data_IF_807660994822
#
_entry.id   IF_807660994822
#
_cell.length_a   1.000
_cell.length_b   1.000
_cell.length_c   1.000
_cell.angle_alpha   90.00
_cell.angle_beta   90.00
_cell.angle_gamma   90.00
#
_symmetry.space_group_name_H-M   'P 1'
#
loop_
_entity.id
_entity.type
_entity.pdbx_description
1 polymer ?
#
# COMPACT_ATOMS: atom_id res chain seq x y z
N UNK A 1 -20.91 -29.14 21.59
CA UNK A 1 -19.78 -29.27 21.27
C UNK A 1 -19.68 -27.67 20.34
N UNK A 2 -19.77 -26.69 20.47
CA UNK A 2 -20.54 -25.26 19.99
C UNK A 2 -19.01 -25.02 19.11
N UNK A 3 -19.31 -24.98 17.65
CA UNK A 3 -18.43 -24.82 16.98
C UNK A 3 -18.09 -23.10 17.24
N UNK A 4 -16.69 -22.52 17.80
CA UNK A 4 -16.10 -21.46 18.12
C UNK A 4 -16.03 -20.72 16.75
N UNK A 5 -17.17 -20.11 16.91
CA UNK A 5 -17.34 -18.81 15.81
C UNK A 5 -15.93 -18.29 15.52
N UNK A 6 -15.51 -18.15 14.42
CA UNK A 6 -14.50 -17.29 13.89
C UNK A 6 -14.85 -16.30 13.90
N UNK A 7 -14.24 -15.59 15.44
CA UNK A 7 -14.23 -14.27 15.69
C UNK A 7 -13.00 -13.75 14.91
N UNK A 8 -12.84 -13.70 13.28
CA UNK A 8 -11.74 -13.02 12.90
C UNK A 8 -12.16 -11.58 11.67
N UNK A 9 -13.88 -11.53 12.14
CA UNK A 9 -14.27 -10.30 11.54
C UNK A 9 -14.31 -9.47 12.18
N UNK A 10 -13.11 -8.73 11.74
CA UNK A 10 -13.10 -7.13 12.19
C UNK A 10 -13.98 -6.35 10.83
N UNK A 11 -15.15 -5.75 11.83
CA UNK A 11 -16.14 -4.62 10.96
C UNK A 11 -15.61 -4.22 9.25
N UNK A 12 -16.74 -4.48 8.63
CA UNK A 12 -16.58 -4.66 7.21
C UNK A 12 -15.97 -2.87 6.90
N UNK A 13 -16.50 -2.21 7.60
CA UNK A 13 -16.58 -0.99 7.45
C UNK A 13 -14.48 -0.36 7.92
N UNK A 14 -14.07 -0.94 8.74
CA UNK A 14 -12.82 -0.80 8.88
C UNK A 14 -11.62 -1.90 8.31
N UNK A 15 -12.35 -3.19 7.35
CA UNK A 15 -11.38 -4.04 6.06
C UNK A 15 -11.73 -2.89 5.33
N UNK A 16 -13.01 -2.16 5.16
CA UNK A 16 -12.81 -1.49 3.46
C UNK A 16 -12.36 -0.17 3.43
N UNK A 17 -11.52 0.59 5.02
CA UNK A 17 -11.37 1.58 5.13
C UNK A 17 -9.98 1.10 4.98
N UNK A 18 -9.15 0.14 5.75
CA UNK A 18 -7.68 -0.31 5.64
C UNK A 18 -7.43 -0.58 3.75
N UNK A 19 -8.62 -1.76 3.19
CA UNK A 19 -8.06 -1.78 1.65
C UNK A 19 -8.12 -1.10 0.76
N UNK A 20 -8.93 0.16 0.92
CA UNK A 20 -9.27 1.44 -0.20
C UNK A 20 -7.75 2.23 0.58
N UNK A 21 -7.83 2.55 1.53
CA UNK A 21 -7.09 3.52 2.29
C UNK A 21 -5.50 2.89 1.68
N UNK A 22 -4.79 1.49 1.77
CA UNK A 22 -3.54 1.29 1.63
C UNK A 22 -3.78 1.27 -0.50
N UNK A 23 -4.68 1.01 -1.04
CA UNK A 23 -5.24 1.06 -2.17
C UNK A 23 -4.41 2.68 -2.61
N UNK A 24 -5.74 3.52 -2.09
CA UNK A 24 -4.65 5.00 -2.40
C UNK A 24 -3.20 5.60 -1.87
N UNK A 25 -2.46 4.83 -0.46
CA UNK A 25 -1.14 5.16 -0.58
C UNK A 25 -0.36 4.21 -1.30
N UNK A 26 -0.89 3.01 -2.24
CA UNK A 26 -0.02 2.78 -3.23
C UNK A 26 0.05 3.49 -4.13
N UNK A 27 -1.66 3.36 -4.75
CA UNK A 27 -1.42 4.46 -5.58
C UNK A 27 0.02 6.05 -5.53
N UNK A 28 -0.70 6.85 -4.60
CA UNK A 28 0.30 7.78 -4.08
C UNK A 28 1.96 7.20 -4.29
N UNK A 29 2.05 6.26 -3.79
CA UNK A 29 3.76 5.62 -4.12
C UNK A 29 4.44 6.10 -5.61
N UNK A 30 2.92 4.87 -6.17
CA UNK A 30 3.24 5.03 -8.02
C UNK A 30 3.41 6.56 -8.49
N UNK A 31 2.75 7.71 -7.80
CA UNK A 31 2.63 8.88 -8.23
C UNK A 31 4.05 9.68 -7.92
N UNK A 32 4.22 9.51 -6.56
CA UNK A 32 5.32 10.11 -6.09
C UNK A 32 6.65 9.72 -6.72
N UNK A 33 6.86 8.30 -7.56
CA UNK A 33 7.57 7.81 -8.02
C UNK A 33 7.74 8.42 -9.26
N UNK A 34 6.48 8.20 -10.15
CA UNK A 34 6.75 9.50 -11.56
C UNK A 34 6.96 11.03 -11.41
N UNK A 35 6.85 11.42 -9.80
CA UNK A 35 6.75 12.93 -9.88
C UNK A 35 8.40 12.84 -9.42
N UNK A 36 9.05 11.96 -9.25
CA UNK A 36 10.74 12.41 -8.62
C UNK A 36 10.91 11.77 -9.40
N UNK A 37 10.58 10.88 -10.83
CA UNK A 37 11.40 10.00 -11.76
C UNK A 37 11.51 11.42 -13.06
N UNK A 38 9.84 12.37 -12.86
CA UNK A 38 10.09 13.55 -14.24
C UNK A 38 11.19 14.18 -13.71
N UNK A 39 10.69 15.19 -12.13
CA UNK A 39 11.66 16.15 -11.20
C UNK A 39 13.01 16.12 -10.96
N UNK A 40 13.53 14.90 -10.81
CA UNK A 40 15.32 14.71 -10.73
C UNK A 40 15.81 13.90 -11.79
N UNK A 41 15.07 13.10 -12.74
CA UNK A 41 15.79 11.84 -12.99
C UNK A 41 15.42 11.87 -15.10
N UNK A 42 15.24 13.06 -15.60
CA UNK A 42 14.50 13.38 -16.86
C UNK A 42 16.40 12.87 -17.68
N UNK A 43 15.98 11.65 -18.01
CA UNK A 43 17.24 11.04 -18.97
C UNK A 43 17.74 9.62 -18.02
N UNK A 44 17.67 9.17 -16.85
CA UNK A 44 17.73 8.52 -15.52
C UNK A 44 17.57 7.05 -15.91
N UNK A 45 18.02 5.83 -15.09
CA UNK A 45 17.41 4.56 -15.15
C UNK A 45 16.55 4.52 -14.49
N UNK A 46 15.58 3.72 -14.61
CA UNK A 46 14.27 3.42 -14.02
C UNK A 46 14.31 3.01 -12.56
N UNK A 47 15.55 2.69 -12.04
CA UNK A 47 15.77 1.72 -10.81
C UNK A 47 16.86 2.93 -10.55
N UNK A 48 16.42 3.76 -9.93
CA UNK A 48 17.11 5.31 -9.45
C UNK A 48 16.97 5.40 -8.10
N UNK A 49 17.95 6.65 -7.36
CA UNK A 49 17.50 6.97 -5.81
C UNK A 49 16.37 7.42 -5.67
N UNK A 50 15.73 8.02 -6.88
CA UNK A 50 14.79 8.52 -6.78
C UNK A 50 13.22 6.97 -6.43
N UNK A 51 13.47 6.20 -6.81
CA UNK A 51 12.06 5.07 -7.18
C UNK A 51 13.14 5.05 -5.05
N UNK A 52 13.84 4.93 -4.12
CA UNK A 52 13.99 4.38 -3.27
C UNK A 52 13.57 5.94 -2.15
N UNK A 53 13.82 6.77 -2.66
CA UNK A 53 13.21 7.99 -1.85
C UNK A 53 11.71 7.90 -1.90
N UNK A 54 11.09 7.67 -2.56
CA UNK A 54 9.63 7.41 -2.92
C UNK A 54 8.93 6.08 -2.15
N UNK A 55 9.87 5.12 -2.13
CA UNK A 55 9.42 3.90 -2.01
C UNK A 55 9.83 4.13 -0.25
N UNK A 56 10.95 4.61 0.52
CA UNK A 56 10.51 4.93 2.01
C UNK A 56 10.00 6.04 2.32
N UNK A 57 9.44 7.29 1.76
CA UNK A 57 8.16 7.96 2.37
C UNK A 57 6.98 7.33 2.00
N UNK A 58 6.86 6.47 0.91
CA UNK A 58 5.36 5.65 1.27
C UNK A 58 5.36 4.91 2.21
N UNK A 59 6.63 4.15 2.48
CA UNK A 59 6.42 2.83 3.48
C UNK A 59 6.03 3.44 5.09
N UNK A 60 6.80 5.33 5.07
CA UNK A 60 6.44 6.31 6.11
C UNK A 60 5.26 6.23 6.41
N UNK A 61 4.37 6.54 5.40
CA UNK A 61 3.05 6.79 5.02
C UNK A 61 2.23 5.26 5.47
N UNK A 62 2.58 4.73 4.93
CA UNK A 62 2.09 3.18 4.78
C UNK A 62 1.81 2.52 6.38
N UNK A 63 3.22 2.75 7.26
CA UNK A 63 3.08 2.58 8.53
C UNK A 63 2.87 3.45 9.63
N UNK A 64 2.47 4.84 9.52
CA UNK A 64 1.67 5.70 9.88
C UNK A 64 0.41 5.30 10.39
N UNK A 65 -0.23 5.26 8.74
CA UNK A 65 -1.39 5.02 8.47
C UNK A 65 -2.32 3.85 9.06
N UNK A 66 -1.01 3.23 9.04
CA UNK A 66 -1.91 1.56 9.45
C UNK A 66 -1.94 1.25 10.85
N UNK A 67 -0.73 2.27 11.25
CA UNK A 67 -0.53 2.13 12.76
C UNK A 67 -1.95 2.50 13.76
N UNK A 68 -2.50 3.62 13.31
CA UNK A 68 -3.32 4.65 13.92
C UNK A 68 -4.70 4.13 13.06
N UNK A 69 -4.64 3.38 11.99
CA UNK A 69 -6.17 2.64 11.73
C UNK A 69 -5.76 0.88 12.48
N UNK A 70 -5.40 0.54 12.46
CA UNK A 70 -5.18 -1.31 12.56
C UNK A 70 -4.84 -1.08 14.24
N UNK A 71 -5.84 -0.90 15.23
CA UNK A 71 -5.56 -0.76 16.31
C UNK A 71 -6.29 -2.22 17.19
N UNK A 72 -7.63 -3.10 16.47
CA UNK A 72 -7.67 -4.55 16.69
C UNK A 72 -7.32 -5.67 15.72
N UNK A 73 -7.62 -6.83 15.86
CA UNK A 73 -6.94 -7.65 15.00
C UNK A 73 -6.04 -7.23 14.52
N UNK A 74 -4.46 -7.16 14.65
CA UNK A 74 -3.28 -6.86 14.41
C UNK A 74 -2.87 -7.69 12.90
N UNK A 75 -3.13 -8.88 13.65
CA UNK A 75 -2.26 -9.61 12.08
C UNK A 75 -3.28 -9.84 11.00
N UNK A 76 -4.57 -9.89 11.33
CA UNK A 76 -5.69 -10.09 9.93
C UNK A 76 -5.20 -8.03 9.23
N UNK A 77 -5.31 -7.33 9.91
CA UNK A 77 -5.46 -5.78 9.56
C UNK A 77 -4.45 -5.88 8.82
N UNK A 78 -2.98 -6.19 9.29
CA UNK A 78 -1.92 -6.11 8.35
C UNK A 78 -1.43 -6.73 7.50
N UNK A 79 -2.45 -7.90 7.53
CA UNK A 79 -2.18 -8.64 5.93
C UNK A 79 -3.13 -8.05 4.94
N UNK A 80 -3.80 -7.38 5.09
CA UNK A 80 -5.02 -6.83 4.63
C UNK A 80 -4.52 -5.27 3.97
N UNK A 81 -3.62 -4.91 4.55
CA UNK A 81 -3.15 -3.84 4.47
C UNK A 81 -1.91 -3.81 3.21
N UNK A 82 -1.10 -4.64 3.59
CA UNK A 82 0.26 -5.21 3.05
C UNK A 82 0.03 -5.86 1.97
N UNK A 83 -1.48 -6.76 1.77
CA UNK A 83 -2.10 -7.58 -0.02
C UNK A 83 -2.01 -6.20 -0.78
N UNK A 84 -3.23 -5.20 0.11
CA UNK A 84 -3.78 -4.44 -1.04
C UNK A 84 -2.83 -3.16 -1.43
N UNK A 85 -1.73 -2.56 -0.18
CA UNK A 85 -0.56 -1.72 -0.62
C UNK A 85 0.34 -2.43 -2.23
N UNK A 86 0.55 -3.39 -1.97
CA UNK A 86 1.53 -4.06 -2.53
C UNK A 86 0.93 -4.61 -4.25
N UNK A 87 -0.51 -4.93 -3.69
CA UNK A 87 -0.90 -5.41 -5.21
C UNK A 87 -1.51 -4.26 -5.79
N UNK A 88 -1.98 -3.13 -5.39
CA UNK A 88 -1.75 -2.14 -5.96
C UNK A 88 -0.38 -1.22 -6.93
N UNK A 89 0.60 -1.33 -6.23
CA UNK A 89 2.10 -1.54 -6.90
C UNK A 89 2.31 -2.23 -8.12
N UNK A 90 1.69 -3.24 -7.50
CA UNK A 90 2.10 -4.43 -8.67
C UNK A 90 1.26 -4.58 -9.76
N UNK A 91 -0.07 -4.11 -9.63
CA UNK A 91 -1.12 -3.74 -10.86
C UNK A 91 -1.19 -2.63 -11.49
N UNK A 92 -0.27 -1.34 -10.62
CA UNK A 92 0.37 -0.17 -11.74
C UNK A 92 1.11 -0.48 -12.28
N UNK A 93 2.11 -1.37 -12.26
CA UNK A 93 3.95 -1.79 -12.78
C UNK A 93 2.76 -2.76 -13.80
N UNK A 94 1.79 -3.71 -13.83
CA UNK A 94 1.84 -4.38 -14.87
C UNK A 94 0.91 -3.52 -15.97
N UNK A 95 0.03 -2.56 -15.92
CA UNK A 95 -0.18 -1.69 -16.48
C UNK A 95 0.45 -0.51 -17.41
N UNK A 96 1.49 -0.21 -16.62
CA UNK A 96 2.36 0.45 -17.48
C UNK A 96 3.76 -0.64 -18.24
N UNK A 97 3.65 -1.66 -17.78
CA UNK A 97 5.12 -2.60 -18.63
C UNK A 97 4.31 -3.08 -20.00
N UNK A 98 2.78 -3.37 -19.70
CA UNK A 98 2.11 -4.28 -20.41
C UNK A 98 1.58 -3.06 -22.19
N UNK A 99 1.85 -1.34 -21.64
CA UNK A 99 1.81 -0.20 -22.41
C UNK A 99 2.98 0.06 -23.02
#
# INVERSE_FOLDING_TARGET
>A
MNPKGSDTNMSFKRQALIMVGNAVIGLFTCYLYLYFWIAFSFNGSIISIEALMSLLISLLVFGVFNALVIKEHKKVGWIYAATTYIGTIALFILIFSVS
#
